data_IF_818476636749
#
_entry.id   IF_818476636749
#
_cell.length_a   1.000
_cell.length_b   1.000
_cell.length_c   1.000
_cell.angle_alpha   90.00
_cell.angle_beta   90.00
_cell.angle_gamma   90.00
#
_symmetry.space_group_name_H-M   'P 1'
#
loop_
_entity.id
_entity.type
_entity.pdbx_description
1 polymer ?
#
# COMPACT_ATOMS: atom_id res chain seq x y z
N UNK A 1 15.63 -7.04 -10.66
CA UNK A 1 16.18 -6.07 -9.52
C UNK A 1 15.70 -4.72 -10.47
N UNK A 2 14.38 -4.49 -9.78
CA UNK A 2 14.09 -2.70 -10.26
C UNK A 2 14.02 -2.04 -9.69
N UNK A 3 15.30 -1.12 -10.26
CA UNK A 3 15.41 0.13 -9.45
C UNK A 3 13.98 0.98 -9.70
N UNK A 4 14.06 1.71 -8.65
CA UNK A 4 12.85 2.91 -8.16
C UNK A 4 13.05 3.87 -7.71
N UNK A 5 13.67 5.32 -8.60
CA UNK A 5 13.91 6.46 -8.31
C UNK A 5 13.13 7.41 -7.94
N UNK A 6 12.87 7.42 -6.57
CA UNK A 6 11.25 8.26 -6.37
C UNK A 6 11.68 9.63 -6.73
N UNK A 7 11.47 10.59 -8.44
CA UNK A 7 11.74 12.06 -8.35
C UNK A 7 10.08 12.08 -8.94
N UNK A 8 9.52 13.40 -8.27
CA UNK A 8 8.16 13.55 -8.53
C UNK A 8 8.08 14.03 -9.89
N UNK A 9 9.38 14.67 -10.61
CA UNK A 9 9.09 14.87 -11.94
C UNK A 9 9.74 14.28 -12.97
N UNK A 10 10.03 13.15 -12.65
CA UNK A 10 11.34 12.09 -13.52
C UNK A 10 10.55 10.91 -14.23
N UNK A 11 11.25 10.08 -15.55
CA UNK A 11 10.58 9.15 -15.70
C UNK A 11 10.38 7.82 -15.32
N UNK A 12 10.47 8.03 -13.49
CA UNK A 12 10.45 6.79 -12.88
C UNK A 12 9.00 6.56 -12.64
N UNK A 13 8.29 7.31 -13.26
CA UNK A 13 6.70 7.14 -13.99
C UNK A 13 6.33 6.01 -14.84
N UNK A 14 7.85 5.90 -15.54
CA UNK A 14 7.68 4.47 -16.41
C UNK A 14 7.52 2.79 -15.66
N UNK A 15 8.74 3.40 -14.48
CA UNK A 15 8.92 1.97 -13.69
C UNK A 15 7.33 1.13 -13.11
N UNK A 16 7.02 2.46 -12.21
CA UNK A 16 5.16 2.49 -11.93
C UNK A 16 4.73 2.18 -13.14
N UNK A 17 4.52 2.75 -14.24
CA UNK A 17 3.91 1.94 -15.01
C UNK A 17 3.74 0.41 -15.86
N UNK A 18 5.13 0.01 -15.22
CA UNK A 18 5.33 -1.60 -14.88
C UNK A 18 5.02 -2.32 -13.82
N UNK A 19 4.08 -1.63 -12.65
CA UNK A 19 3.50 -2.47 -11.84
C UNK A 19 2.57 -3.89 -12.32
N UNK A 20 3.43 -5.04 -12.91
CA UNK A 20 3.17 -5.76 -13.53
C UNK A 20 3.52 -6.98 -12.46
N UNK A 21 3.63 -6.58 -11.53
CA UNK A 21 3.43 -8.69 -10.65
C UNK A 21 3.25 -8.26 -9.30
N UNK A 22 3.21 -9.17 -8.35
CA UNK A 22 3.51 -9.40 -7.09
C UNK A 22 4.58 -8.58 -6.35
N UNK A 23 4.72 -7.41 -5.80
CA UNK A 23 5.84 -7.19 -5.57
C UNK A 23 5.99 -6.74 -3.98
N UNK A 24 7.28 -7.04 -3.32
CA UNK A 24 7.23 -6.73 -1.89
C UNK A 24 8.13 -5.84 -1.78
N UNK A 25 7.57 -4.75 -1.19
CA UNK A 25 8.56 -3.37 -0.81
C UNK A 25 9.00 -3.70 0.54
N UNK A 26 10.64 -3.09 0.75
CA UNK A 26 11.67 -3.60 1.89
C UNK A 26 12.50 -2.25 1.99
N UNK A 27 12.41 -1.67 3.57
CA UNK A 27 12.73 -0.51 3.18
C UNK A 27 13.38 -0.64 4.96
N UNK A 28 14.14 0.56 5.36
CA UNK A 28 14.19 1.21 6.66
C UNK A 28 13.25 1.80 6.93
N UNK A 29 12.82 2.06 8.41
CA UNK A 29 12.03 2.62 9.59
C UNK A 29 11.42 4.35 9.03
N UNK A 30 10.51 4.55 8.32
CA UNK A 30 10.15 5.97 8.22
C UNK A 30 11.22 6.33 6.66
N UNK A 31 10.87 5.55 5.99
CA UNK A 31 10.90 5.40 4.35
C UNK A 31 9.63 5.56 3.65
N UNK A 32 8.49 5.81 4.00
CA UNK A 32 7.20 6.15 3.64
C UNK A 32 6.64 4.85 3.37
N UNK A 33 6.65 3.59 3.58
CA UNK A 33 6.01 2.62 2.84
C UNK A 33 4.59 2.79 3.00
N UNK A 34 4.43 3.40 4.35
CA UNK A 34 2.70 3.21 4.27
C UNK A 34 2.05 3.75 4.09
N UNK A 35 2.63 5.62 3.72
CA UNK A 35 2.26 6.86 3.05
C UNK A 35 2.19 6.01 1.26
N UNK A 36 3.46 5.52 0.82
CA UNK A 36 3.14 5.04 -0.63
C UNK A 36 1.91 4.11 -0.61
N UNK A 37 1.87 3.06 0.21
CA UNK A 37 0.33 2.57 0.09
C UNK A 37 -0.88 3.07 -0.04
N UNK A 38 -1.02 4.12 1.07
CA UNK A 38 -2.11 4.28 1.24
C UNK A 38 -2.45 5.65 -0.65
N UNK A 39 -0.98 6.52 -0.72
CA UNK A 39 -1.26 7.22 -1.83
C UNK A 39 -1.51 6.62 -3.37
N UNK A 40 -1.24 5.28 -3.27
CA UNK A 40 -1.31 4.03 -4.51
C UNK A 40 -2.84 3.50 -4.00
N UNK A 41 -3.46 3.50 -2.90
CA UNK A 41 -4.72 2.92 -2.79
C UNK A 41 -5.65 4.25 -3.13
N UNK A 42 -5.81 5.45 -3.23
CA UNK A 42 -6.11 6.93 -3.09
C UNK A 42 -6.71 6.79 -4.59
N UNK A 43 -5.50 7.30 -5.50
CA UNK A 43 -5.16 7.42 -6.33
C UNK A 43 -6.24 6.20 -7.04
N UNK A 44 -6.03 5.00 -7.58
CA UNK A 44 -6.71 3.82 -7.60
C UNK A 44 -7.89 4.41 -7.55
N UNK A 45 -8.40 4.11 -5.93
CA UNK A 45 -9.67 4.44 -5.38
C UNK A 45 -10.41 5.98 -6.32
N UNK A 46 -10.03 6.45 -6.97
CA UNK A 46 -10.01 7.44 -8.05
C UNK A 46 -10.08 7.36 -9.40
N UNK A 47 -9.42 6.50 -9.71
CA UNK A 47 -9.80 5.91 -11.42
C UNK A 47 -11.07 5.22 -11.27
N UNK A 48 -11.25 4.50 -9.85
CA UNK A 48 -12.75 3.74 -10.62
C UNK A 48 -13.40 4.69 -10.35
N UNK A 49 -13.23 5.70 -10.27
CA UNK A 49 -14.37 6.84 -10.05
C UNK A 49 -14.63 7.77 -11.67
N UNK A 50 -13.86 6.87 -12.58
CA UNK A 50 -13.57 8.05 -13.50
C UNK A 50 -12.89 9.14 -13.33
N UNK A 51 -12.29 9.05 -11.70
CA UNK A 51 -11.35 10.96 -11.85
C UNK A 51 -10.46 10.55 -12.98
N UNK A 52 -9.54 11.76 -13.42
CA UNK A 52 -8.45 11.87 -13.91
C UNK A 52 -6.90 11.60 -13.03
N UNK A 53 -6.31 10.51 -13.01
CA UNK A 53 -5.10 10.19 -12.18
C UNK A 53 -3.90 10.38 -12.77
N UNK A 54 -2.83 10.77 -12.25
CA UNK A 54 -1.01 11.03 -12.96
C UNK A 54 -0.53 9.46 -13.11
N UNK A 55 -1.18 8.71 -12.45
CA UNK A 55 -0.42 7.05 -12.44
C UNK A 55 -0.57 7.16 -14.20
N UNK A 56 -2.42 6.59 -14.43
CA UNK A 56 -2.50 6.06 -15.35
C UNK A 56 -3.53 6.71 -16.81
N UNK A 57 -2.73 7.66 -17.34
CA UNK A 57 -2.48 8.47 -18.09
C UNK A 57 -2.81 8.15 -19.47
N UNK A 58 -2.41 6.41 -19.87
CA UNK A 58 -2.25 5.87 -21.22
C UNK A 58 -3.84 4.84 -21.05
N UNK A 59 -4.08 4.65 -22.12
CA UNK A 59 -5.06 3.87 -23.21
C UNK A 59 -5.08 2.35 -22.85
N UNK A 60 -4.06 1.79 -22.39
CA UNK A 60 -3.88 0.83 -21.83
C UNK A 60 -4.20 -0.41 -20.47
N UNK A 61 -4.71 0.60 -19.69
CA UNK A 61 -5.23 -0.05 -18.42
C UNK A 61 -6.86 -0.46 -18.44
N UNK A 62 -6.94 -1.45 -19.15
CA UNK A 62 -8.62 -1.21 -19.73
C UNK A 62 -9.86 -1.91 -18.65
N UNK A 63 -8.98 -2.33 -17.38
CA UNK A 63 -9.26 -2.95 -16.33
C UNK A 63 -9.19 -2.57 -14.83
N UNK A 64 -10.02 -1.40 -14.02
CA UNK A 64 -9.96 -1.12 -13.27
C UNK A 64 -9.62 -2.05 -12.03
N UNK A 65 -8.57 -2.19 -11.37
CA UNK A 65 -8.96 -3.37 -10.05
C UNK A 65 -9.62 -2.36 -8.90
N UNK A 66 -10.25 -2.92 -8.20
CA UNK A 66 -10.48 -2.54 -6.57
C UNK A 66 -9.40 -2.89 -5.76
N UNK A 67 -8.46 -1.59 -5.50
CA UNK A 67 -7.83 -1.26 -4.43
C UNK A 67 -8.74 -1.66 -3.06
N UNK A 68 -8.21 -2.66 -2.63
CA UNK A 68 -8.06 -3.16 -1.00
C UNK A 68 -6.27 -2.90 -0.31
N UNK A 69 -6.56 -2.31 1.15
CA UNK A 69 -5.22 -1.94 1.78
C UNK A 69 -5.63 -2.84 2.80
N UNK A 70 -4.32 -3.40 3.52
CA UNK A 70 -5.07 -4.94 4.59
C UNK A 70 -3.93 -4.67 5.31
N UNK A 71 -4.27 -3.59 6.90
CA UNK A 71 -3.08 -3.76 7.37
C UNK A 71 -2.91 -5.23 8.60
N UNK A 72 -1.63 -6.34 8.18
CA UNK A 72 -1.63 -7.19 7.94
C UNK A 72 -1.87 -7.38 9.78
N UNK A 73 -1.68 -6.46 10.95
CA UNK A 73 -1.58 -6.72 12.13
C UNK A 73 -3.08 -6.79 12.62
N UNK A 74 -4.33 -6.34 11.76
CA UNK A 74 -5.55 -6.19 12.00
C UNK A 74 -6.01 -7.81 11.81
N UNK A 75 -5.70 -8.63 10.67
CA UNK A 75 -5.89 -9.59 10.85
C UNK A 75 -5.38 -10.50 11.60
N UNK A 76 -3.78 -10.43 12.13
CA UNK A 76 -3.54 -11.51 13.37
C UNK A 76 -4.52 -10.79 14.36
N UNK A 77 -4.62 -9.71 14.59
CA UNK A 77 -5.60 -9.39 15.96
C UNK A 77 -6.67 -10.11 16.13
N UNK A 78 -7.39 -10.16 14.85
CA UNK A 78 -8.92 -10.78 14.47
C UNK A 78 -8.19 -12.75 14.74
N UNK A 79 -7.46 -13.59 14.47
CA UNK A 79 -7.23 -14.63 14.74
C UNK A 79 -7.20 -14.81 15.45
N UNK A 80 -6.40 -14.11 16.84
CA UNK A 80 -6.25 -14.10 18.05
C UNK A 80 -7.46 -14.09 18.90
N UNK A 81 -8.42 -12.49 18.72
CA UNK A 81 -9.59 -12.69 19.39
C UNK A 81 -10.66 -13.99 19.09
N UNK A 82 -10.79 -14.33 17.97
CA UNK A 82 -11.49 -15.67 17.33
C UNK A 82 -10.53 -17.15 17.78
N UNK A 83 -9.60 -17.06 18.66
CA UNK A 83 -8.98 -18.60 19.83
C UNK A 83 -10.01 -19.56 19.67
N UNK A 84 -11.50 -18.94 20.19
CA UNK A 84 -12.35 -19.66 20.76
C UNK A 84 -13.44 -19.98 19.48
N UNK A 85 -13.68 -19.54 18.72
CA UNK A 85 -14.45 -19.65 17.52
C UNK A 85 -13.86 -20.12 16.23
N UNK A 86 -14.58 -20.42 15.18
CA UNK A 86 -14.03 -20.71 13.35
C UNK A 86 -13.16 -19.68 13.16
N UNK A 87 -11.87 -20.39 12.78
CA UNK A 87 -10.47 -19.26 12.58
C UNK A 87 -11.17 -18.79 10.94
N UNK A 88 -11.44 -17.68 10.78
CA UNK A 88 -11.42 -17.06 9.51
C UNK A 88 -10.11 -16.94 8.81
N UNK A 89 -10.07 -17.59 7.87
CA UNK A 89 -8.65 -17.53 6.83
C UNK A 89 -8.09 -16.29 5.97
N UNK A 90 -7.53 -15.79 5.50
CA UNK A 90 -6.66 -14.32 5.24
C UNK A 90 -7.78 -13.98 3.78
N UNK A 91 -8.00 -15.04 3.41
CA UNK A 91 -9.39 -15.10 1.66
C UNK A 91 -10.45 -14.35 2.73
N UNK A 92 -11.09 -15.18 3.36
CA UNK A 92 -12.97 -14.78 4.47
C UNK A 92 -12.08 -13.31 5.00
N UNK A 93 -11.06 -13.06 5.36
CA UNK A 93 -10.51 -11.62 5.99
C UNK A 93 -10.93 -10.47 5.31
N UNK A 94 -10.08 -10.56 3.66
CA UNK A 94 -10.26 -9.70 2.82
C UNK A 94 -11.71 -9.07 2.45
N UNK A 95 -12.60 -9.76 2.44
CA UNK A 95 -13.90 -9.55 2.11
C UNK A 95 -14.24 -9.50 3.28
N UNK A 96 -14.90 -9.60 4.25
CA UNK A 96 -15.51 -9.41 5.42
C UNK A 96 -15.42 -8.27 6.28
N UNK A 97 -13.90 -7.96 6.43
CA UNK A 97 -13.69 -6.68 6.48
C UNK A 97 -13.14 -5.48 5.70
N UNK A 98 -13.99 -4.76 4.90
CA UNK A 98 -13.53 -4.13 3.62
C UNK A 98 -13.35 -2.52 4.00
N UNK A 99 -13.63 -2.49 5.51
CA UNK A 99 -13.29 -1.26 5.78
C UNK A 99 -12.96 -1.05 7.07
N UNK A 100 -12.63 -2.24 7.83
CA UNK A 100 -11.77 -2.33 9.64
C UNK A 100 -12.85 -1.44 10.53
N UNK A 101 -14.14 -1.78 10.83
CA UNK A 101 -14.75 -1.17 11.52
C UNK A 101 -15.15 0.84 11.43
N UNK A 102 -14.94 0.96 9.85
CA UNK A 102 -15.20 2.32 9.79
C UNK A 102 -16.73 2.84 10.13
N UNK A 103 -16.26 3.71 11.04
CA UNK A 103 -17.64 4.35 11.59
C UNK A 103 -18.98 5.25 10.34
N UNK A 104 -17.73 5.21 8.83
CA UNK A 104 -18.34 6.17 7.39
C UNK A 104 -19.57 4.88 6.94
N UNK A 105 -19.49 3.87 7.32
CA UNK A 105 -20.34 2.58 6.47
C UNK A 105 -21.16 2.32 7.39
N UNK A 106 -22.53 2.13 7.42
CA UNK A 106 -23.67 1.59 7.82
C UNK A 106 -23.54 -0.28 7.82
N UNK A 107 -24.23 -1.04 8.88
CA UNK A 107 -24.14 -2.22 8.29
C UNK A 107 -24.57 -3.03 6.44
N UNK A 108 -25.55 -2.37 6.36
CA UNK A 108 -25.71 -2.65 5.13
C UNK A 108 -24.99 -2.75 4.08
N UNK A 109 -24.39 -1.10 3.87
CA UNK A 109 -22.65 -0.54 2.76
C UNK A 109 -22.07 -0.96 2.79
N UNK A 110 -21.72 -2.30 4.13
CA UNK A 110 -20.85 -3.13 4.47
C UNK A 110 -20.73 -4.26 3.63
N UNK A 111 -22.05 -5.06 3.76
CA UNK A 111 -22.48 -6.02 3.00
C UNK A 111 -22.37 -6.04 1.51
N UNK A 112 -22.74 -4.60 0.83
CA UNK A 112 -22.77 -4.32 -0.25
C UNK A 112 -21.49 -4.75 -0.68
N UNK A 113 -20.39 -4.02 0.05
CA UNK A 113 -18.98 -3.61 0.07
C UNK A 113 -18.14 -4.75 -0.01
N UNK A 114 -18.78 -5.73 0.91
CA UNK A 114 -18.47 -7.26 0.95
C UNK A 114 -18.67 -8.00 -0.22
N UNK A 115 -19.67 -7.53 -0.85
CA UNK A 115 -20.09 -8.70 -2.08
C UNK A 115 -19.89 -8.38 -2.80
N UNK A 116 -19.41 -6.90 -3.22
CA UNK A 116 -18.63 -6.09 -4.46
C UNK A 116 -17.49 -7.02 -4.40
N UNK A 117 -16.47 -6.86 -3.28
CA UNK A 117 -15.18 -7.33 -3.12
C UNK A 117 -14.85 -8.76 -3.53
N UNK A 118 -16.13 -9.58 -3.11
CA UNK A 118 -16.28 -11.28 -3.61
C UNK A 118 -16.44 -11.06 -4.61
N UNK A 119 -16.87 -10.48 -5.22
CA UNK A 119 -17.56 -10.82 -7.37
C UNK A 119 -16.16 -10.27 -7.82
N UNK A 120 -15.24 -9.25 -6.66
CA UNK A 120 -14.37 -8.67 -7.74
C UNK A 120 -12.80 -9.40 -7.38
N UNK A 121 -13.23 -10.57 -6.63
CA UNK A 121 -12.07 -11.35 -6.19
C UNK A 121 -12.05 -12.67 -7.19
N UNK A 122 -13.46 -13.23 -7.37
CA UNK A 122 -13.59 -13.78 -8.78
C UNK A 122 -13.41 -13.77 -9.69
N UNK A 123 -13.77 -12.44 -10.48
CA UNK A 123 -13.64 -11.89 -11.63
C UNK A 123 -11.86 -11.41 -11.91
N UNK A 124 -11.33 -11.80 -10.40
CA UNK A 124 -9.65 -11.68 -10.94
C UNK A 124 -9.26 -9.78 -10.75
N UNK A 125 -10.47 -9.15 -10.40
CA UNK A 125 -10.28 -8.18 -10.38
C UNK A 125 -10.08 -6.72 -9.17
N UNK A 126 -8.72 -7.31 -8.44
CA UNK A 126 -8.69 -6.73 -6.74
C UNK A 126 -6.99 -6.16 -7.16
N UNK A 127 -6.55 -5.68 -6.32
CA UNK A 127 -5.27 -5.15 -5.90
C UNK A 127 -5.23 -5.30 -4.17
N UNK A 128 -4.25 -5.95 -3.95
CA UNK A 128 -4.70 -6.00 -2.09
C UNK A 128 -3.61 -5.88 -1.86
N UNK A 129 -3.20 -4.80 -0.88
CA UNK A 129 -1.90 -3.95 -0.53
C UNK A 129 -1.71 -4.75 1.12
N UNK A 130 -1.36 -5.85 1.43
CA UNK A 130 -0.74 -6.39 2.33
C UNK A 130 0.29 -5.20 3.34
N UNK A 131 0.17 -4.23 4.57
CA UNK A 131 1.08 -3.88 5.22
C UNK A 131 1.40 -3.97 5.99
N UNK A 132 2.69 -3.70 6.14
CA UNK A 132 3.15 -4.01 7.59
C UNK A 132 3.89 -5.24 8.17
N UNK A 133 4.13 -6.53 7.22
CA UNK A 133 4.18 -7.92 7.51
C UNK A 133 5.30 -8.16 8.71
N UNK A 134 6.24 -6.76 8.80
CA UNK A 134 7.00 -7.06 10.12
C UNK A 134 6.54 -6.67 11.26
N UNK A 135 5.17 -6.15 11.42
CA UNK A 135 4.47 -6.11 12.67
C UNK A 135 3.34 -6.77 13.18
N UNK A 136 3.76 -8.23 12.63
CA UNK A 136 3.50 -9.63 13.20
C UNK A 136 3.41 -9.37 14.48
N UNK A 137 3.11 -9.46 15.60
CA UNK A 137 3.76 -10.09 16.95
C UNK A 137 4.12 -11.31 17.20
N UNK A 138 5.29 -11.51 17.79
CA UNK A 138 6.36 -12.55 17.86
C UNK A 138 5.14 -14.06 18.54
N UNK A 139 4.18 -13.60 18.82
CA UNK A 139 3.29 -14.49 19.89
C UNK A 139 2.01 -15.13 18.39
N UNK A 140 2.36 -14.53 17.67
CA UNK A 140 1.44 -15.46 16.72
C UNK A 140 2.51 -16.30 15.48
N UNK A 141 1.90 -17.51 15.63
CA UNK A 141 2.57 -18.15 14.54
C UNK A 141 2.97 -17.83 13.02
N UNK A 142 4.10 -17.02 12.70
CA UNK A 142 3.95 -16.25 11.65
C UNK A 142 4.13 -17.29 10.61
N UNK A 143 4.46 -18.48 10.49
CA UNK A 143 4.24 -19.57 9.78
C UNK A 143 2.75 -19.86 9.29
N UNK A 144 1.66 -19.93 10.24
CA UNK A 144 0.39 -19.96 9.65
C UNK A 144 0.27 -18.28 8.49
N UNK A 145 0.28 -17.47 9.18
CA UNK A 145 0.27 -16.13 8.08
C UNK A 145 1.06 -16.20 6.78
N UNK A 146 2.21 -17.01 6.62
CA UNK A 146 2.78 -17.31 4.97
C UNK A 146 2.22 -18.39 4.88
N UNK A 147 1.80 -19.25 5.82
CA UNK A 147 1.30 -20.22 4.44
C UNK A 147 0.02 -19.88 3.80
N UNK A 148 -0.99 -19.05 4.65
CA UNK A 148 -2.20 -17.99 4.22
C UNK A 148 -1.72 -17.53 3.20
N UNK A 149 -0.57 -16.48 3.01
CA UNK A 149 0.05 -15.44 2.11
C UNK A 149 -0.01 -16.72 0.89
N UNK A 150 0.60 -17.46 1.16
CA UNK A 150 1.36 -18.32 -0.33
C UNK A 150 0.37 -19.34 -0.92
N UNK A 151 -1.14 -19.39 0.05
CA UNK A 151 -1.74 -20.14 -0.46
C UNK A 151 -2.83 -19.14 -1.26
N UNK A 152 -3.10 -18.11 -0.61
CA UNK A 152 -3.71 -16.99 -1.69
C UNK A 152 -3.08 -16.61 -3.00
N UNK A 153 -1.43 -16.48 -2.75
CA UNK A 153 -0.75 -16.26 -4.12
C UNK A 153 -0.94 -17.50 -5.15
N UNK A 154 -0.57 -18.78 -4.45
CA UNK A 154 -0.60 -20.10 -5.47
C UNK A 154 -1.69 -20.32 -6.07
N UNK A 155 -2.76 -19.97 -5.88
CA UNK A 155 -4.39 -20.42 -5.85
C UNK A 155 -5.36 -19.46 -6.79
N UNK A 156 -6.40 -20.13 -7.51
CA UNK A 156 -7.16 -19.46 -7.81
C UNK A 156 -8.20 -19.22 -6.79
N UNK A 157 -9.48 -18.10 -6.44
CA UNK A 157 -10.32 -17.41 -6.03
C UNK A 157 -11.89 -18.44 -6.50
N UNK A 158 -12.01 -19.43 -5.67
CA UNK A 158 -13.39 -20.14 -6.15
C UNK A 158 -14.62 -19.87 -5.68
N UNK A 159 -15.70 -20.25 -5.68
CA UNK A 159 -17.01 -19.68 -5.01
C UNK A 159 -17.66 -20.79 -4.52
N UNK A 160 -17.47 -21.76 -3.28
CA UNK A 160 -18.38 -22.95 -3.24
C UNK A 160 -19.61 -22.38 -2.63
N UNK A 161 -20.43 -22.85 -3.29
CA UNK A 161 -22.09 -22.52 -3.12
C UNK A 161 -22.56 -23.04 -1.99
N UNK A 162 -22.10 -24.34 -1.94
CA UNK A 162 -22.35 -24.92 -0.28
C UNK A 162 -22.68 -24.32 0.66
N UNK A 163 -21.60 -23.93 1.01
CA UNK A 163 -21.27 -22.97 2.00
C UNK A 163 -21.13 -20.80 1.83
N UNK A 164 -22.19 -20.69 0.38
CA UNK A 164 -21.69 -19.31 0.40
C UNK A 164 -20.89 -18.46 0.91
N UNK A 165 -19.27 -19.30 0.69
CA UNK A 165 -18.49 -18.58 0.21
C UNK A 165 -17.00 -18.68 -0.20
N UNK A 166 -15.96 -18.02 -0.42
CA UNK A 166 -14.92 -18.17 -1.21
C UNK A 166 -13.93 -18.98 -0.38
N UNK A 167 -13.82 -19.79 -1.63
CA UNK A 167 -12.62 -20.93 -1.27
C UNK A 167 -11.59 -20.76 -2.06
N UNK A 168 -10.08 -21.82 -1.84
CA UNK A 168 -9.01 -20.95 -2.66
C UNK A 168 -8.96 -22.93 -3.67
N UNK A 169 -9.03 -22.69 -4.72
CA UNK A 169 -9.12 -23.72 -6.21
C UNK A 169 -8.57 -24.71 -5.68
N UNK A 170 -8.78 -25.80 -5.55
CA UNK A 170 -7.76 -27.29 -5.74
C UNK A 170 -6.99 -27.46 -6.46
N UNK A 171 -6.65 -26.73 -7.73
CA UNK A 171 -5.26 -26.39 -8.91
C UNK A 171 -4.90 -25.42 -8.34
N UNK A 172 -3.51 -25.62 -8.46
CA UNK A 172 -2.05 -25.04 -8.06
C UNK A 172 -2.18 -24.11 -9.21
N UNK A 173 -2.32 -23.00 -9.24
CA UNK A 173 -1.93 -22.10 -10.79
C UNK A 173 -0.19 -22.64 -11.31
N UNK A 174 0.26 -23.55 -11.70
CA UNK A 174 1.41 -23.99 -12.28
C UNK A 174 2.30 -23.38 -13.04
N UNK A 175 1.53 -21.64 -13.55
CA UNK A 175 2.43 -20.50 -14.38
C UNK A 175 1.78 -19.39 -13.24
N UNK A 176 2.11 -18.93 -12.90
CA UNK A 176 1.30 -17.52 -12.36
C UNK A 176 1.19 -16.69 -13.99
N UNK A 177 0.13 -16.32 -13.98
CA UNK A 177 -0.08 -15.74 -15.26
C UNK A 177 0.39 -14.20 -15.10
N UNK A 178 1.40 -14.20 -14.37
CA UNK A 178 2.26 -12.81 -13.92
C UNK A 178 2.92 -12.20 -15.18
N UNK A 179 3.36 -13.38 -16.17
CA UNK A 179 4.40 -13.13 -17.19
C UNK A 179 3.76 -12.93 -18.52
N UNK A 180 2.56 -13.09 -18.49
CA UNK A 180 1.62 -13.34 -19.97
C UNK A 180 0.81 -11.91 -20.62
N UNK A 181 -0.11 -11.44 -18.97
CA UNK A 181 -0.99 -10.36 -19.53
C UNK A 181 -1.11 -9.63 -18.13
N UNK A 182 -0.66 -8.41 -17.57
CA UNK A 182 -0.29 -8.15 -16.33
C UNK A 182 -1.85 -7.49 -16.51
N UNK A 183 -2.88 -7.15 -17.24
CA UNK A 183 -4.42 -7.02 -16.68
C UNK A 183 -4.83 -8.04 -16.22
N UNK A 184 -4.63 -9.63 -15.95
CA UNK A 184 -5.58 -10.53 -15.36
C UNK A 184 -5.02 -10.99 -13.92
N UNK A 185 -5.86 -11.35 -13.68
CA UNK A 185 -5.28 -12.27 -12.24
C UNK A 185 -5.58 -10.72 -11.18
N UNK A 186 -6.06 -11.53 -9.95
CA UNK A 186 -5.78 -10.77 -8.73
C UNK A 186 -4.16 -9.98 -8.33
N UNK A 187 -3.82 -9.16 -7.47
CA UNK A 187 -2.99 -8.36 -7.47
C UNK A 187 -2.32 -8.51 -5.93
N UNK A 188 -1.19 -8.68 -5.72
CA UNK A 188 -0.68 -8.51 -4.23
C UNK A 188 0.55 -7.63 -4.52
N UNK A 189 0.24 -6.46 -3.47
CA UNK A 189 1.70 -5.75 -3.02
C UNK A 189 1.79 -6.52 -1.50
N UNK A 190 2.81 -6.79 -0.86
CA UNK A 190 3.34 -6.81 0.56
C UNK A 190 4.31 -6.02 0.91
N UNK A 191 4.07 -4.99 1.77
CA UNK A 191 4.94 -4.22 2.83
C UNK A 191 5.56 -4.32 3.89
N UNK A 192 6.78 -4.62 4.42
CA UNK A 192 7.85 -4.60 4.85
C UNK A 192 9.01 -4.44 5.62
N UNK A 193 9.73 -4.04 6.55
CA UNK A 193 11.02 -3.69 7.12
C UNK A 193 11.73 -4.88 6.30
N UNK A 194 12.86 -4.06 6.22
CA UNK A 194 14.12 -5.04 5.90
C UNK A 194 14.29 -6.05 6.85
N UNK A 195 14.92 -5.53 8.13
CA UNK A 195 14.73 -6.14 9.60
C UNK A 195 14.09 -7.54 9.71
N UNK A 196 12.95 -7.56 8.72
CA UNK A 196 11.66 -8.20 9.29
C UNK A 196 11.87 -9.38 8.57
N UNK A 197 13.11 -10.01 7.74
CA UNK A 197 13.73 -10.78 7.11
C UNK A 197 13.75 -12.53 8.00
N UNK A 198 12.63 -12.41 9.15
CA UNK A 198 12.54 -13.76 9.46
C UNK A 198 11.15 -14.58 9.39
N UNK A 199 10.68 -13.65 8.32
CA UNK A 199 9.45 -14.63 7.58
C UNK A 199 9.92 -16.29 6.78
N UNK A 200 9.73 -16.78 6.98
CA UNK A 200 9.74 -18.40 5.24
C UNK A 200 9.75 -17.40 4.73
N UNK A 201 10.26 -18.17 3.36
CA UNK A 201 10.34 -17.50 2.14
C UNK A 201 8.92 -17.52 1.91
N UNK A 202 8.29 -16.06 0.32
CA UNK A 202 7.36 -16.78 -0.04
C UNK A 202 8.10 -17.46 -1.24
N UNK A 203 7.54 -18.57 -1.64
CA UNK A 203 7.90 -19.86 -2.15
C UNK A 203 7.54 -19.39 -3.89
N UNK A 204 7.47 -18.29 -3.91
CA UNK A 204 7.29 -18.25 -5.37
C UNK A 204 8.20 -16.65 -5.86
N UNK A 205 8.57 -16.52 -6.87
CA UNK A 205 9.24 -14.95 -7.59
C UNK A 205 8.19 -14.08 -7.41
N UNK A 206 8.31 -13.10 -6.08
CA UNK A 206 7.81 -11.68 -6.22
C UNK A 206 8.97 -11.11 -5.88
N UNK A 207 9.18 -10.31 -7.45
CA UNK A 207 9.83 -8.86 -7.22
C UNK A 207 10.10 -8.17 -5.58
N UNK A 208 11.14 -8.23 -5.84
CA UNK A 208 11.66 -7.17 -4.35
C UNK A 208 12.41 -5.92 -5.21
N UNK A 209 11.43 -4.60 -4.38
CA UNK A 209 11.80 -3.62 -4.41
C UNK A 209 12.08 -2.70 -2.82
N UNK A 210 12.88 -1.99 -3.41
CA UNK A 210 13.23 -1.54 -2.18
C UNK A 210 13.12 0.15 -2.55
N UNK A 211 12.56 0.84 -1.09
CA UNK A 211 12.00 2.11 -1.17
C UNK A 211 13.67 3.01 -0.38
N UNK A 212 14.16 3.87 -1.18
CA UNK A 212 15.49 4.10 -0.92
C UNK A 212 14.98 5.61 0.01
N UNK A 213 16.23 6.58 0.46
CA UNK A 213 15.68 7.92 1.19
C UNK A 213 15.09 9.01 0.18
N UNK A 214 14.68 9.90 0.40
CA UNK A 214 14.12 10.67 -0.91
C UNK A 214 15.82 11.27 -1.24
N UNK A 215 15.54 11.35 -2.62
CA UNK A 215 16.82 12.30 -3.61
C UNK A 215 16.68 13.88 -2.77
N UNK A 216 17.81 14.58 -2.78
CA UNK A 216 17.71 16.08 -2.85
C UNK A 216 16.47 17.01 -3.71
N UNK A 217 16.25 16.73 -4.96
CA UNK A 217 15.17 16.93 -5.74
C UNK A 217 13.79 16.58 -4.80
N UNK A 218 13.21 15.31 -4.28
CA UNK A 218 12.57 15.19 -4.18
C UNK A 218 12.02 15.30 -2.12
N UNK A 219 13.59 15.65 -1.97
CA UNK A 219 13.42 16.94 -0.59
C UNK A 219 12.73 18.04 -0.62
N UNK A 220 13.44 18.83 -1.84
CA UNK A 220 13.19 20.52 -2.37
C UNK A 220 11.46 20.55 -2.25
N UNK A 221 11.18 19.36 -3.22
CA UNK A 221 9.78 19.38 -3.52
C UNK A 221 8.95 18.97 -3.06
N UNK A 222 9.04 18.37 -1.33
CA UNK A 222 8.67 18.22 -0.04
C UNK A 222 8.42 19.34 0.32
N UNK A 223 9.72 20.07 0.92
CA UNK A 223 9.79 21.14 1.50
C UNK A 223 8.85 22.38 0.80
N UNK A 224 8.76 22.63 -0.47
CA UNK A 224 7.99 23.79 -1.47
C UNK A 224 6.89 22.96 -1.17
N UNK A 225 5.93 21.68 -1.17
CA UNK A 225 4.66 21.19 -0.87
C UNK A 225 4.18 21.66 0.42
N UNK A 226 4.90 21.01 1.25
CA UNK A 226 4.39 21.41 2.82
C UNK A 226 4.49 23.11 3.34
N UNK A 227 5.74 23.90 2.45
CA UNK A 227 5.43 25.73 2.66
C UNK A 227 4.13 25.83 1.89
N UNK A 228 3.71 25.65 0.73
CA UNK A 228 2.69 26.30 0.15
C UNK A 228 1.39 25.60 1.26
N UNK A 229 1.28 24.39 1.50
CA UNK A 229 0.11 23.88 2.51
C UNK A 229 -0.15 24.75 3.44
N UNK A 230 0.79 24.84 4.53
CA UNK A 230 0.87 26.14 5.58
C UNK A 230 0.33 27.33 5.41
N UNK A 231 0.88 27.94 4.09
CA UNK A 231 0.45 29.52 3.74
C UNK A 231 -0.66 29.41 3.29
N UNK A 232 -1.44 28.22 2.77
CA UNK A 232 -2.68 27.49 2.36
C UNK A 232 -3.58 27.84 3.50
N UNK A 233 -3.56 27.55 4.75
CA UNK A 233 -4.26 27.32 5.84
C UNK A 233 -3.74 28.71 6.74
N UNK A 234 -2.73 29.24 6.67
CA UNK A 234 -2.90 30.47 7.25
C UNK A 234 -4.10 31.18 6.45
N UNK A 235 -3.71 32.04 5.18
CA UNK A 235 -4.42 32.61 4.49
C UNK A 235 -6.16 32.57 4.98
N UNK A 236 -6.72 31.25 5.13
CA UNK A 236 -7.83 30.32 5.59
C UNK A 236 -8.12 30.50 6.97
N UNK A 237 -7.59 31.32 7.86
CA UNK A 237 -7.40 31.39 9.38
C UNK A 237 -7.32 32.17 9.81
N UNK A 238 -6.85 33.19 8.83
CA UNK A 238 -7.01 34.72 9.35
C UNK A 238 -5.61 34.99 10.03
N UNK A 239 -5.06 34.13 10.56
CA UNK A 239 -3.76 34.53 11.07
C UNK A 239 -2.52 35.39 10.26
N UNK A 240 -1.96 36.20 11.04
CA UNK A 240 -1.21 36.80 10.32
C UNK A 240 0.18 35.96 10.20
N UNK A 241 0.45 34.57 9.49
CA UNK A 241 1.87 34.44 9.51
C UNK A 241 2.50 34.99 8.08
N UNK A 242 3.41 35.83 8.89
CA UNK A 242 4.70 36.30 7.69
C UNK A 242 5.06 35.29 6.18
N UNK A 243 4.70 35.91 5.60
CA UNK A 243 4.89 34.96 4.33
C UNK A 243 5.91 34.55 3.94
N UNK A 244 6.06 33.11 4.23
CA UNK A 244 7.09 32.47 4.35
C UNK A 244 7.13 32.14 3.05
N UNK A 245 8.82 32.28 2.50
CA UNK A 245 8.94 31.50 1.31
C UNK A 245 9.10 30.36 0.91
N UNK A 246 8.51 29.78 -0.39
CA UNK A 246 8.20 28.06 -0.10
C UNK A 246 9.58 27.18 -0.79
N UNK A 247 10.62 27.70 -0.69
CA UNK A 247 12.33 27.37 -1.02
C UNK A 247 13.12 27.28 0.82
N UNK A 248 11.91 28.38 1.41
CA UNK A 248 12.94 28.27 2.70
C UNK A 248 13.90 27.62 3.94
N UNK A 249 12.47 26.64 3.67
CA UNK A 249 12.72 25.20 5.03
C UNK A 249 13.80 24.56 3.82
N UNK A 250 13.83 24.38 2.96
CA UNK A 250 14.75 23.42 2.28
C UNK A 250 16.23 24.45 2.58
N UNK A 251 16.39 25.63 2.07
CA UNK A 251 17.62 26.30 2.17
C UNK A 251 18.15 26.67 3.88
N UNK A 252 16.96 26.17 4.33
CA UNK A 252 17.71 26.34 6.08
C UNK A 252 18.16 24.63 6.35
N UNK A 253 17.31 23.51 5.86
CA UNK A 253 17.70 22.55 5.62
C UNK A 253 19.13 21.88 5.49
N UNK A 254 19.11 22.76 3.88
CA UNK A 254 20.87 22.46 3.38
C UNK A 254 22.05 23.48 4.03
N UNK A 255 21.73 24.12 4.72
CA UNK A 255 22.72 24.99 5.08
C UNK A 255 23.43 24.25 6.37
N UNK A 256 22.75 22.95 7.25
CA UNK A 256 23.00 22.28 7.99
C UNK A 256 23.36 20.82 7.65
N UNK A 257 24.63 20.75 7.52
CA UNK A 257 24.81 19.08 7.07
C UNK A 257 24.10 18.32 7.79
N UNK A 258 24.19 18.20 9.09
CA UNK A 258 23.50 17.03 10.06
C UNK A 258 21.91 16.70 9.85
N UNK A 259 21.23 18.12 9.68
CA UNK A 259 19.87 18.69 9.23
C UNK A 259 19.44 17.89 8.01
N UNK A 260 20.27 17.79 7.42
CA UNK A 260 20.35 17.52 5.94
C UNK A 260 20.40 16.03 6.04
N UNK A 261 21.02 15.69 6.11
CA UNK A 261 21.36 14.01 6.59
C UNK A 261 19.75 13.22 7.24
N UNK A 262 19.65 13.77 8.08
CA UNK A 262 18.01 13.58 8.64
C UNK A 262 17.09 13.47 7.49
N UNK A 263 16.97 14.67 7.05
CA UNK A 263 16.21 15.14 6.19
C UNK A 263 15.78 14.07 4.51
N UNK A 264 16.93 13.55 4.33
CA UNK A 264 16.41 12.42 3.44
C UNK A 264 15.73 11.93 3.93
N UNK A 265 15.32 11.06 5.01
CA UNK A 265 14.34 10.06 5.73
C UNK A 265 12.69 11.21 5.34
N UNK A 266 11.91 10.64 4.98
CA UNK A 266 10.40 11.17 5.19
C UNK A 266 10.49 11.55 6.32
N UNK A 267 10.28 10.50 7.04
CA UNK A 267 9.38 10.71 8.39
C UNK A 267 10.01 11.50 9.49
N UNK A 268 11.62 11.87 9.04
CA UNK A 268 12.49 13.15 9.76
C UNK A 268 12.29 14.15 9.47
N UNK A 269 12.04 14.16 7.94
CA UNK A 269 11.83 16.03 7.02
C UNK A 269 10.68 16.24 7.46
N UNK A 270 9.53 15.38 8.02
CA UNK A 270 8.07 15.49 8.31
C UNK A 270 8.38 16.11 9.54
N UNK A 271 9.19 15.44 10.78
CA UNK A 271 9.53 15.97 12.22
C UNK A 271 10.02 17.56 11.89
N UNK A 272 11.01 17.79 10.93
CA UNK A 272 11.75 18.94 10.95
C UNK A 272 11.04 19.86 10.82
N UNK A 273 9.97 19.81 9.52
CA UNK A 273 9.27 20.67 9.24
C UNK A 273 7.93 21.15 10.19
N UNK A 274 7.63 20.10 10.70
CA UNK A 274 6.80 20.38 11.55
C UNK A 274 7.19 20.81 12.69
N UNK A 275 8.69 20.76 13.49
CA UNK A 275 9.62 21.87 14.29
C UNK A 275 9.36 23.40 13.82
N UNK A 276 9.76 23.55 12.18
CA UNK A 276 9.95 25.00 11.65
C UNK A 276 8.75 25.53 11.91
N UNK A 277 7.25 25.15 11.72
CA UNK A 277 6.24 26.17 12.11
C UNK A 277 5.29 25.69 13.18
#
# INVERSE_FOLDING_TARGET
>A
YVELKFDPTHPSIKAMKMLEINEEFKCHPGSGKTTLSKWLIMNMAKQCLGEKNMLFDSIYCRTEKIPILIPIWKYVDQVKENQNKKKSCLLEFIYENPTFDSIFFNVEERKELSSLIRESLIKENVLVIFEGLDEVPAYVDRSDLMKEINTLLERSIDYDATYDKLTYSIYEQHEINNTKCPTIGNRFIITSRIEGNYFEDINFYVPRLTIENMSNDALKLFCSSYMKCINQISMNTRRVIEECNCDQLYNDITQNKDIFHLSINPQLASVIAAVYN
#
